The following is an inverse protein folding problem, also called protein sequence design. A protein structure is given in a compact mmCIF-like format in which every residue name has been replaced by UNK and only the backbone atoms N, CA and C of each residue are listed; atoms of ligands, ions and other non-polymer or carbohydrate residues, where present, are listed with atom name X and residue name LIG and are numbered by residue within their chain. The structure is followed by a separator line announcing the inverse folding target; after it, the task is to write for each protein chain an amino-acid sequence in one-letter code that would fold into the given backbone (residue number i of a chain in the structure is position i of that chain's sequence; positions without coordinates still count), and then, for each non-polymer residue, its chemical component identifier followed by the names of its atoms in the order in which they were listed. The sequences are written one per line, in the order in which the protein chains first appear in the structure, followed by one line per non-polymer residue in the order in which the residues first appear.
data_IF_501411744690
#
_entry.id   IF_501411744690
#
_cell.length_a   1.000
_cell.length_b   1.000
_cell.length_c   1.000
_cell.angle_alpha   90.00
_cell.angle_beta   90.00
_cell.angle_gamma   90.00
#
_symmetry.space_group_name_H-M   'P 1'
#
loop_
_entity.id
_entity.type
_entity.pdbx_description
1 polymer ?
#
# COMPACT_ATOMS: atom_id res chain seq x y z
N UNK A 1 -41.01 56.66 -11.78
CA UNK A 1 -40.78 57.35 -10.72
C UNK A 1 -40.45 56.09 -9.67
N UNK A 2 -39.29 56.73 -9.50
CA UNK A 2 -39.05 56.50 -7.60
C UNK A 2 -39.89 55.69 -6.60
N UNK A 3 -39.01 55.83 -5.65
CA UNK A 3 -37.57 55.70 -4.91
C UNK A 3 -37.21 54.44 -4.48
N UNK A 4 -35.92 53.80 -3.99
CA UNK A 4 -35.09 54.03 -3.03
C UNK A 4 -35.41 53.66 -1.84
N UNK A 5 -35.04 53.21 -0.98
CA UNK A 5 -34.48 53.06 0.68
C UNK A 5 -33.61 51.84 1.12
N UNK A 6 -32.17 51.56 1.63
CA UNK A 6 -32.14 51.93 2.39
C UNK A 6 -32.09 50.95 3.21
N UNK A 7 -30.69 50.30 3.55
CA UNK A 7 -30.08 49.35 4.50
C UNK A 7 -31.11 49.57 5.95
N UNK A 8 -31.05 48.12 6.70
CA UNK A 8 -31.07 47.84 8.14
C UNK A 8 -30.03 46.79 8.84
N UNK A 9 -28.73 47.19 8.93
CA UNK A 9 -27.88 46.87 9.72
C UNK A 9 -28.30 45.58 10.68
N UNK A 10 -27.91 44.50 10.36
CA UNK A 10 -28.06 43.54 11.44
C UNK A 10 -26.93 43.32 12.66
N UNK A 11 -27.21 44.00 13.42
CA UNK A 11 -25.73 44.18 14.91
C UNK A 11 -26.21 42.92 15.69
N UNK A 12 -24.92 42.60 15.73
CA UNK A 12 -24.85 41.52 17.36
C UNK A 12 -24.28 40.16 16.97
N UNK A 13 -23.26 40.32 16.99
CA UNK A 13 -21.75 38.86 16.79
C UNK A 13 -22.55 38.04 18.35
N UNK A 14 -23.80 36.89 17.91
CA UNK A 14 -23.75 35.61 19.21
C UNK A 14 -22.42 35.14 19.97
N UNK A 15 -22.39 35.49 20.74
CA UNK A 15 -20.75 34.13 20.98
C UNK A 15 -21.33 32.82 20.70
N UNK A 16 -20.82 31.66 20.43
CA UNK A 16 -20.90 30.46 20.35
C UNK A 16 -19.23 29.93 20.85
N UNK A 17 -19.51 29.41 21.62
CA UNK A 17 -18.63 28.32 22.09
C UNK A 17 -17.50 27.61 21.87
N UNK A 18 -16.44 27.45 22.07
CA UNK A 18 -15.10 26.98 21.13
C UNK A 18 -15.55 25.59 21.12
N UNK A 19 -15.60 25.36 19.40
CA UNK A 19 -15.44 23.66 18.74
C UNK A 19 -13.96 23.71 18.08
N UNK A 20 -13.16 23.43 19.27
CA UNK A 20 -11.51 22.74 18.62
C UNK A 20 -12.67 21.44 18.20
N UNK A 21 -12.99 21.62 16.73
CA UNK A 21 -13.19 20.60 15.85
C UNK A 21 -11.28 19.86 15.70
N UNK A 22 -10.64 19.07 16.61
CA UNK A 22 -10.01 18.15 16.32
C UNK A 22 -10.63 17.36 14.92
N UNK A 23 -10.20 17.81 14.05
CA UNK A 23 -10.46 17.66 12.47
C UNK A 23 -9.34 16.00 13.01
N UNK A 24 -10.83 14.99 12.82
CA UNK A 24 -10.36 13.59 12.64
C UNK A 24 -10.17 13.64 11.50
N UNK A 25 -8.80 13.86 10.75
CA UNK A 25 -8.57 12.89 9.39
C UNK A 25 -9.29 11.90 9.06
N UNK A 26 -10.50 11.94 8.17
CA UNK A 26 -10.36 10.38 7.79
C UNK A 26 -9.66 9.57 8.01
N UNK A 27 -9.84 8.44 8.47
CA UNK A 27 -8.68 7.20 8.51
C UNK A 27 -9.18 6.99 6.92
N UNK A 28 -7.98 7.37 5.91
CA UNK A 28 -8.54 7.12 4.45
C UNK A 28 -8.07 5.22 4.60
N UNK A 29 -9.17 4.78 4.16
CA UNK A 29 -9.53 3.54 4.06
C UNK A 29 -8.12 3.00 2.47
N UNK A 30 -7.09 3.38 3.04
CA UNK A 30 -6.24 2.94 2.31
C UNK A 30 -5.69 1.88 2.41
N UNK A 31 -6.54 0.54 2.27
CA UNK A 31 -6.03 -0.73 1.89
C UNK A 31 -7.23 -1.34 1.71
N UNK A 32 -7.30 -2.44 0.92
CA UNK A 32 -7.95 -3.70 0.15
C UNK A 32 -8.64 -3.70 1.70
N UNK A 33 -10.34 -4.40 2.21
CA UNK A 33 -10.24 -4.90 3.44
C UNK A 33 -9.68 -5.97 3.74
N UNK A 34 -9.24 -6.47 4.40
CA UNK A 34 -8.33 -7.70 5.41
C UNK A 34 -9.58 -8.80 5.25
N UNK A 35 -9.62 -9.60 4.18
CA UNK A 35 -10.50 -10.89 3.86
C UNK A 35 -8.56 -11.36 4.03
N UNK A 36 -8.48 -12.55 4.60
CA UNK A 36 -7.27 -12.91 5.20
C UNK A 36 -6.50 -13.56 4.00
N UNK A 37 -4.83 -13.10 3.50
CA UNK A 37 -4.73 -13.48 2.30
C UNK A 37 -4.31 -15.44 2.73
N UNK A 38 -4.46 -16.02 1.78
CA UNK A 38 -4.35 -17.11 1.85
C UNK A 38 -2.75 -16.94 0.21
N UNK A 39 -2.10 -17.50 1.10
CA UNK A 39 -0.74 -18.11 1.04
C UNK A 39 -0.22 -19.01 0.19
N UNK A 40 0.59 -18.99 -1.04
CA UNK A 40 0.58 -19.75 -1.98
C UNK A 40 1.80 -21.19 -0.94
N UNK A 41 1.25 -22.75 -0.97
CA UNK A 41 2.51 -23.80 0.02
C UNK A 41 3.51 -23.54 -0.73
N UNK A 42 4.31 -23.67 0.76
CA UNK A 42 5.89 -23.24 0.32
C UNK A 42 6.16 -25.11 1.12
N UNK A 43 6.70 -26.12 -0.04
CA UNK A 43 6.98 -27.20 0.81
C UNK A 43 8.02 -27.18 1.50
N UNK A 44 8.30 -27.95 2.80
CA UNK A 44 9.39 -28.01 3.70
C UNK A 44 10.17 -29.37 2.96
N UNK A 45 11.51 -29.33 3.76
CA UNK A 45 12.46 -30.47 3.52
C UNK A 45 13.10 -30.50 4.50
N UNK A 46 14.06 -32.03 4.68
CA UNK A 46 14.22 -32.39 5.81
C UNK A 46 16.09 -31.78 5.35
N UNK A 47 16.50 -30.55 5.25
CA UNK A 47 17.71 -30.47 5.48
C UNK A 47 18.07 -29.50 6.19
N UNK A 48 19.06 -30.02 7.07
CA UNK A 48 20.08 -29.70 7.97
C UNK A 48 21.14 -29.32 7.92
N UNK A 49 22.04 -28.46 8.34
CA UNK A 49 23.47 -28.55 8.07
C UNK A 49 24.10 -28.26 9.49
N UNK A 50 25.13 -28.99 9.53
CA UNK A 50 25.95 -28.86 11.43
C UNK A 50 27.04 -27.55 11.15
N UNK A 51 26.77 -26.74 12.10
CA UNK A 51 28.05 -25.97 12.25
C UNK A 51 28.71 -26.18 13.87
N UNK A 52 29.82 -26.41 13.82
CA UNK A 52 30.61 -26.70 14.90
C UNK A 52 29.72 -27.30 16.43
N UNK A 53 28.92 -28.69 15.58
CA UNK A 53 27.98 -29.51 16.81
C UNK A 53 26.90 -28.94 16.85
N UNK A 54 26.60 -27.78 16.31
CA UNK A 54 25.14 -27.22 16.37
C UNK A 54 24.45 -27.71 14.97
N UNK A 55 22.78 -28.29 14.93
CA UNK A 55 22.29 -28.95 13.90
C UNK A 55 21.13 -27.44 13.66
N UNK A 56 21.10 -26.82 12.34
CA UNK A 56 20.21 -25.91 12.06
C UNK A 56 20.27 -26.28 11.03
N UNK A 57 18.28 -26.24 11.12
CA UNK A 57 17.52 -26.69 10.24
C UNK A 57 17.26 -25.45 9.11
N UNK A 58 17.26 -25.90 7.32
CA UNK A 58 16.99 -24.82 6.29
C UNK A 58 16.05 -25.79 5.20
N UNK A 59 14.66 -26.10 5.93
CA UNK A 59 13.46 -26.04 5.21
C UNK A 59 12.95 -25.89 3.78
N UNK A 60 13.54 -25.29 3.49
CA UNK A 60 13.58 -24.15 1.79
C UNK A 60 14.66 -24.12 1.15
N UNK A 61 16.13 -24.77 1.52
CA UNK A 61 17.18 -25.11 0.82
C UNK A 61 16.84 -24.65 -0.80
N UNK A 62 16.13 -25.93 -0.92
CA UNK A 62 15.52 -26.11 -2.50
C UNK A 62 15.07 -24.88 -2.94
N UNK A 63 15.03 -23.57 -2.26
CA UNK A 63 14.35 -21.90 -3.68
C UNK A 63 15.59 -21.72 -3.78
N UNK A 64 17.12 -22.02 -3.41
CA UNK A 64 18.51 -21.34 -4.19
C UNK A 64 18.47 -21.58 -5.23
N UNK A 65 18.11 -22.59 -5.38
CA UNK A 65 17.94 -23.29 -7.12
C UNK A 65 16.88 -22.80 -8.15
N UNK A 66 17.63 -21.49 -8.47
CA UNK A 66 16.92 -20.13 -9.32
C UNK A 66 16.39 -21.01 -11.10
N UNK A 67 17.24 -22.21 -11.18
CA UNK A 67 17.01 -22.54 -12.33
C UNK A 67 15.97 -23.89 -12.40
N UNK A 68 15.16 -24.18 -10.95
CA UNK A 68 14.73 -25.38 -11.07
C UNK A 68 13.48 -25.08 -11.74
N UNK A 69 12.52 -25.73 -11.95
CA UNK A 69 11.19 -25.70 -12.50
C UNK A 69 10.30 -25.61 -10.84
N UNK A 70 10.74 -25.88 -10.02
CA UNK A 70 9.68 -26.27 -8.47
C UNK A 70 10.11 -24.23 -7.86
N UNK A 71 11.07 -23.57 -8.13
CA UNK A 71 11.32 -22.59 -7.24
C UNK A 71 10.47 -21.62 -8.29
N UNK A 72 10.54 -21.86 -9.84
CA UNK A 72 10.14 -21.31 -10.94
C UNK A 72 8.59 -21.07 -10.65
N UNK A 73 8.09 -21.97 -10.35
CA UNK A 73 6.89 -22.33 -9.75
C UNK A 73 5.77 -21.87 -8.81
N UNK A 74 6.74 -21.72 -7.71
CA UNK A 74 6.90 -20.68 -6.78
C UNK A 74 7.10 -19.37 -6.82
N UNK A 75 7.71 -19.08 -7.51
CA UNK A 75 8.29 -17.18 -7.80
C UNK A 75 6.82 -16.86 -8.46
N UNK A 76 6.21 -17.35 -9.45
CA UNK A 76 4.87 -17.33 -10.03
C UNK A 76 3.51 -17.01 -9.65
N UNK A 77 3.73 -17.88 -8.17
CA UNK A 77 2.56 -18.19 -7.07
C UNK A 77 2.26 -17.17 -6.88
N UNK A 78 4.03 -16.75 -5.89
CA UNK A 78 4.03 -15.62 -5.00
C UNK A 78 3.43 -13.97 -5.61
N UNK A 79 4.17 -14.27 -7.07
CA UNK A 79 3.87 -12.88 -7.98
C UNK A 79 2.27 -12.74 -8.00
N UNK A 80 1.60 -14.14 -7.90
CA UNK A 80 0.46 -13.95 -8.82
C UNK A 80 -0.54 -13.23 -7.48
N UNK A 81 -0.28 -13.60 -6.13
CA UNK A 81 -0.91 -13.17 -4.86
C UNK A 81 -0.65 -11.61 -4.58
N UNK A 82 0.77 -10.99 -4.98
CA UNK A 82 1.21 -9.84 -4.69
C UNK A 82 0.22 -9.05 -5.96
N UNK A 83 0.71 -9.25 -7.46
CA UNK A 83 0.11 -8.72 -8.21
C UNK A 83 -1.33 -8.90 -7.67
N UNK A 84 -2.09 -9.56 -7.25
CA UNK A 84 -3.68 -9.30 -7.46
C UNK A 84 -3.97 -8.18 -5.76
N UNK A 85 -3.02 -8.37 -4.86
CA UNK A 85 -3.13 -7.48 -3.91
C UNK A 85 -2.59 -6.09 -4.42
N UNK A 86 -1.86 -5.25 -5.05
CA UNK A 86 -0.87 -4.44 -5.64
C UNK A 86 -2.59 -3.22 -6.56
N UNK A 87 -3.30 -4.84 -7.37
CA UNK A 87 -3.56 -3.91 -7.75
C UNK A 87 -5.42 -3.25 -7.55
N UNK A 88 -5.03 -3.86 -6.72
CA UNK A 88 -6.59 -3.61 -5.11
C UNK A 88 -6.20 -2.39 -4.80
N UNK A 89 -5.10 -2.02 -4.55
CA UNK A 89 -4.42 -0.85 -3.88
C UNK A 89 -5.23 0.80 -5.03
N UNK A 90 -6.01 1.86 -4.03
CA UNK A 90 -6.42 2.50 -4.60
C UNK A 90 -5.22 3.67 -4.82
N UNK A 91 -4.83 4.27 -6.08
CA UNK A 91 -3.97 5.40 -6.34
C UNK A 91 -3.10 4.50 -6.37
N UNK A 92 -2.79 3.79 -7.24
CA UNK A 92 -1.36 3.06 -7.47
C UNK A 92 -1.04 3.41 -8.71
N UNK A 93 -2.14 3.69 -9.49
CA UNK A 93 -1.86 4.26 -11.32
C UNK A 93 -1.41 5.17 -11.22
N UNK A 94 -2.35 6.31 -10.31
CA UNK A 94 -1.39 7.69 -10.19
C UNK A 94 -0.31 7.46 -10.15
N UNK A 95 0.21 7.32 -8.90
CA UNK A 95 1.51 7.32 -8.53
C UNK A 95 2.50 6.44 -9.46
N UNK A 96 2.63 5.53 -10.79
CA UNK A 96 2.85 5.28 -11.76
C UNK A 96 3.16 6.20 -12.94
N UNK A 97 2.10 6.33 -12.77
CA UNK A 97 2.21 7.96 -13.72
C UNK A 97 2.62 9.18 -12.96
N UNK A 98 2.69 9.51 -12.46
CA UNK A 98 3.35 10.63 -11.79
C UNK A 98 4.90 10.23 -12.16
N UNK A 99 5.63 8.82 -11.39
CA UNK A 99 6.72 8.42 -11.07
C UNK A 99 7.39 8.57 -12.87
N UNK A 100 6.44 7.88 -13.60
CA UNK A 100 6.84 8.15 -15.26
C UNK A 100 7.36 9.33 -15.44
N UNK A 101 6.55 10.28 -15.53
CA UNK A 101 6.56 12.01 -15.95
C UNK A 101 7.97 12.17 -15.23
N UNK A 102 8.06 12.30 -14.09
CA UNK A 102 9.46 12.85 -13.22
C UNK A 102 10.45 12.04 -14.00
N UNK A 103 10.05 10.74 -14.28
CA UNK A 103 11.52 10.19 -14.51
C UNK A 103 11.91 9.98 -15.92
N UNK A 104 10.97 10.77 -16.99
CA UNK A 104 11.14 10.94 -18.26
C UNK A 104 11.69 12.12 -18.78
N UNK A 105 12.98 12.55 -18.24
CA UNK A 105 13.90 13.11 -18.81
C UNK A 105 15.53 13.03 -19.37
N UNK A 106 16.14 13.83 -20.14
CA UNK A 106 17.54 13.90 -20.92
C UNK A 106 18.43 13.82 -19.43
N UNK A 107 19.42 12.57 -19.68
CA UNK A 107 20.15 12.29 -18.47
C UNK A 107 21.28 12.07 -19.23
N UNK A 108 22.56 13.08 -18.74
CA UNK A 108 23.86 13.29 -19.39
C UNK A 108 24.69 12.80 -18.80
N UNK A 109 25.74 11.42 -19.18
CA UNK A 109 26.42 10.51 -17.69
C UNK A 109 27.50 11.12 -18.01
#
# INVERSE_FOLDING_TARGET
MQARSVSLLFSLIAGLAANAQAQTCPRSAFGPADSGLTYPVSKKVDQQDDYHGTKVADPYRWLEDANSAETRDWVVAQNKLTQAYLQGIPGREAIKQRLTKLWNYERFG
#
